data_IF_540746811034
#
_entry.id   IF_540746811034
#
_cell.length_a   1.000
_cell.length_b   1.000
_cell.length_c   1.000
_cell.angle_alpha   90.00
_cell.angle_beta   90.00
_cell.angle_gamma   90.00
#
_symmetry.space_group_name_H-M   'P 1'
#
loop_
_entity.id
_entity.type
_entity.pdbx_description
1 polymer ?
#
# COMPACT_ATOMS: atom_id res chain seq x y z
N UNK A 1 -10.84 30.87 -2.30
CA UNK A 1 -9.53 30.27 -2.83
C UNK A 1 -9.97 29.42 -3.39
N UNK A 2 -8.89 28.99 -4.10
CA UNK A 2 -9.02 27.47 -5.16
C UNK A 2 -9.98 26.22 -4.62
N UNK A 3 -10.63 25.84 -5.44
CA UNK A 3 -11.05 24.62 -4.92
C UNK A 3 -9.85 23.20 -4.87
N UNK A 4 -9.35 23.22 -5.96
CA UNK A 4 -8.19 22.61 -6.21
C UNK A 4 -7.21 22.64 -5.32
N UNK A 5 -6.33 21.60 -4.93
CA UNK A 5 -5.42 21.58 -3.99
C UNK A 5 -3.93 20.21 -4.89
N UNK A 6 -3.11 20.83 -5.00
CA UNK A 6 -2.04 20.16 -5.65
C UNK A 6 -0.34 20.57 -5.06
N UNK A 7 -0.26 20.17 -3.66
CA UNK A 7 0.53 20.44 -3.01
C UNK A 7 1.74 19.08 -3.06
N UNK A 8 2.73 19.23 -2.36
CA UNK A 8 3.93 18.51 -1.80
C UNK A 8 4.82 19.00 -1.48
N UNK A 9 5.09 18.86 0.33
CA UNK A 9 5.76 19.63 1.37
C UNK A 9 6.09 18.35 2.22
N UNK A 10 7.00 18.96 2.77
CA UNK A 10 7.93 18.47 3.99
C UNK A 10 7.07 18.52 5.31
N UNK A 11 6.69 17.57 5.93
CA UNK A 11 6.10 17.22 7.45
C UNK A 11 7.03 17.12 8.45
N UNK A 12 7.26 17.62 9.57
CA UNK A 12 8.41 17.42 10.69
C UNK A 12 7.47 16.41 11.36
N UNK A 13 7.61 15.21 11.52
CA UNK A 13 6.89 13.98 12.09
C UNK A 13 8.24 12.94 12.44
N UNK A 14 8.07 12.52 13.77
CA UNK A 14 9.17 11.79 14.54
C UNK A 14 11.37 12.09 14.15
N UNK A 15 10.74 13.66 14.40
CA UNK A 15 12.21 14.41 14.27
C UNK A 15 12.55 14.34 13.17
N UNK A 16 11.87 13.68 11.66
CA UNK A 16 12.54 13.53 10.36
C UNK A 16 11.48 14.83 9.71
N UNK A 17 12.35 15.48 8.54
CA UNK A 17 11.30 15.45 7.25
C UNK A 17 10.87 14.56 6.55
N UNK A 18 9.93 14.54 6.12
CA UNK A 18 8.99 13.36 5.65
C UNK A 18 7.96 14.05 4.53
N UNK A 19 8.67 13.71 3.32
CA UNK A 19 7.59 14.02 2.01
C UNK A 19 6.44 13.91 2.32
N UNK A 20 5.04 14.39 2.09
CA UNK A 20 3.61 14.00 1.86
C UNK A 20 3.32 14.92 0.37
N UNK A 21 2.26 14.48 -0.49
CA UNK A 21 1.80 15.03 -1.43
C UNK A 21 0.51 15.18 -1.02
N UNK A 22 -0.79 15.92 -1.27
CA UNK A 22 -2.12 16.89 -1.19
C UNK A 22 -2.38 16.90 -2.19
N UNK A 23 -3.31 16.08 -2.74
CA UNK A 23 -3.63 16.47 -4.77
C UNK A 23 -5.08 16.29 -4.80
N UNK A 24 -5.83 17.27 -5.43
CA UNK A 24 -7.68 16.93 -5.63
C UNK A 24 -8.12 17.91 -6.50
N UNK A 25 -8.88 17.54 -6.63
CA UNK A 25 -9.70 18.56 -8.06
C UNK A 25 -10.72 19.69 -6.44
N UNK A 26 -11.52 19.15 -5.48
CA UNK A 26 -12.06 19.85 -5.03
C UNK A 26 -11.21 19.23 -3.16
N UNK A 27 -10.96 20.26 -2.69
CA UNK A 27 -10.53 20.28 -1.19
C UNK A 27 -11.36 19.68 0.21
N UNK A 28 -12.52 19.80 -0.59
CA UNK A 28 -13.60 19.29 0.42
C UNK A 28 -14.06 17.80 0.13
N UNK A 29 -13.51 17.31 -0.94
CA UNK A 29 -13.81 15.80 -1.18
C UNK A 29 -13.21 14.89 0.10
N UNK A 30 -13.72 13.96 0.68
CA UNK A 30 -12.87 13.08 1.04
C UNK A 30 -11.61 12.86 0.92
N UNK A 31 -10.25 13.09 2.20
CA UNK A 31 -9.30 12.77 1.87
C UNK A 31 -9.03 11.22 1.93
N UNK A 32 -8.14 10.58 1.14
CA UNK A 32 -7.88 9.25 0.63
C UNK A 32 -5.94 9.36 0.99
N UNK A 33 -6.11 8.32 2.19
CA UNK A 33 -4.27 7.91 2.08
C UNK A 33 -3.75 6.82 1.82
N UNK A 34 -3.10 6.71 0.91
CA UNK A 34 -2.67 5.70 0.04
C UNK A 34 -1.69 4.86 0.58
N UNK A 35 -1.17 4.02 1.67
CA UNK A 35 -0.19 3.39 2.28
C UNK A 35 0.10 2.29 1.36
N UNK A 36 1.59 2.37 0.65
CA UNK A 36 2.43 1.06 -0.17
C UNK A 36 3.34 0.79 1.05
N UNK A 37 4.03 -0.43 0.67
CA UNK A 37 4.93 -1.37 0.86
C UNK A 37 5.99 -0.63 1.93
N UNK A 38 6.75 -1.03 2.81
CA UNK A 38 7.87 0.07 3.10
C UNK A 38 8.99 0.06 1.87
N UNK A 39 9.69 1.40 1.78
CA UNK A 39 10.45 1.42 0.62
C UNK A 39 9.85 1.79 -0.62
N UNK A 40 8.73 1.91 -0.56
CA UNK A 40 7.94 2.43 -1.80
C UNK A 40 8.32 3.65 -1.74
N UNK A 41 9.07 4.61 -2.39
CA UNK A 41 8.84 5.80 -2.99
C UNK A 41 6.93 6.26 -3.80
N UNK A 42 6.29 6.27 -2.88
CA UNK A 42 4.67 6.30 -3.33
C UNK A 42 3.96 7.47 -3.87
N UNK A 43 4.46 8.70 -3.61
CA UNK A 43 4.79 10.15 -4.24
C UNK A 43 4.72 10.37 -5.67
N UNK A 44 5.60 9.45 -5.94
CA UNK A 44 6.23 9.62 -7.00
C UNK A 44 5.26 8.94 -8.03
N UNK A 45 4.23 7.85 -7.44
CA UNK A 45 3.12 7.25 -8.04
C UNK A 45 1.90 8.25 -8.40
N UNK A 46 1.88 9.43 -8.26
CA UNK A 46 0.82 10.08 -8.08
C UNK A 46 0.01 10.37 -9.41
N UNK A 47 0.96 10.65 -10.82
CA UNK A 47 0.24 10.38 -11.78
C UNK A 47 -0.57 9.16 -12.33
N UNK A 48 -0.40 8.03 -11.43
CA UNK A 48 -1.25 6.87 -12.11
C UNK A 48 -2.42 6.82 -11.37
N UNK A 49 -2.61 7.59 -9.91
CA UNK A 49 -3.45 7.71 -9.17
C UNK A 49 -4.56 8.84 -9.61
N UNK A 50 -4.02 9.77 -10.22
CA UNK A 50 -4.52 11.29 -10.41
C UNK A 50 -6.35 10.54 -11.43
N UNK A 51 -6.66 9.71 -11.55
CA UNK A 51 -8.24 9.98 -11.88
C UNK A 51 -9.11 9.66 -10.53
N UNK A 52 -8.78 9.51 -9.18
CA UNK A 52 -9.24 8.95 -7.86
C UNK A 52 -9.24 10.66 -7.43
N UNK A 53 -8.53 11.87 -8.28
CA UNK A 53 -8.60 13.38 -7.87
C UNK A 53 -9.73 13.78 -8.26
N UNK A 54 -10.87 13.43 -8.87
CA UNK A 54 -12.10 14.03 -8.81
C UNK A 54 -13.35 13.80 -8.13
N UNK A 55 -12.49 12.33 -7.12
CA UNK A 55 -13.82 12.24 -6.42
C UNK A 55 -13.60 12.37 -4.81
N UNK A 56 -11.46 12.66 -4.44
CA UNK A 56 -10.64 12.53 -3.09
C UNK A 56 -9.73 13.33 -3.48
N UNK A 57 -9.68 13.94 -1.95
CA UNK A 57 -8.43 14.37 -1.79
C UNK A 57 -7.15 13.66 -1.45
N UNK A 58 -6.38 12.98 -2.65
CA UNK A 58 -5.20 11.81 -2.09
C UNK A 58 -4.18 12.39 -1.61
N UNK A 59 -3.87 11.32 -0.57
CA UNK A 59 -2.47 11.91 0.20
C UNK A 59 -1.56 10.34 0.03
N UNK A 60 -0.40 11.04 -0.27
CA UNK A 60 0.59 9.85 -0.61
C UNK A 60 1.91 10.20 0.41
N UNK A 61 2.54 9.68 1.01
CA UNK A 61 3.70 9.75 2.01
C UNK A 61 4.34 8.86 1.58
N UNK A 62 5.38 9.38 1.14
CA UNK A 62 6.93 8.76 1.42
C UNK A 62 7.51 8.61 2.67
N UNK A 63 7.57 7.22 3.59
CA UNK A 63 7.73 6.47 4.51
C UNK A 63 9.66 6.84 4.94
N UNK A 64 9.55 6.78 6.39
CA UNK A 64 10.92 6.55 6.74
C UNK A 64 11.68 5.21 5.90
N UNK A 65 13.06 5.54 5.69
CA UNK A 65 13.74 4.81 4.89
C UNK A 65 13.24 4.79 3.11
N UNK A 66 12.39 5.43 2.61
CA UNK A 66 11.83 5.21 1.48
C UNK A 66 11.69 6.95 0.54
N UNK A 67 12.04 7.57 -0.80
CA UNK A 67 12.13 8.46 -1.38
C UNK A 67 12.59 9.62 -1.16
N UNK A 68 11.60 11.02 -1.14
CA UNK A 68 12.09 11.98 -0.85
C UNK A 68 12.45 12.46 0.60
N UNK A 69 11.68 11.49 1.24
CA UNK A 69 11.98 11.45 3.13
C UNK A 69 13.20 10.32 3.08
N UNK A 70 13.59 9.79 2.94
CA UNK A 70 15.42 9.03 2.76
C UNK A 70 16.06 10.24 2.02
N UNK A 71 15.87 10.51 1.17
CA UNK A 71 16.85 11.65 0.67
C UNK A 71 17.09 12.91 1.75
N UNK A 72 16.04 13.47 1.87
CA UNK A 72 15.58 14.70 3.07
C UNK A 72 16.63 14.54 4.74
N UNK A 73 16.84 12.67 4.95
CA UNK A 73 17.04 12.35 6.11
C UNK A 73 18.09 11.55 5.91
N UNK A 74 19.69 11.82 5.22
CA UNK A 74 20.57 10.60 5.35
C UNK A 74 21.28 10.02 6.59
N UNK A 75 21.24 10.70 7.43
CA UNK A 75 21.63 10.20 9.03
C UNK A 75 21.26 9.61 9.08
N UNK A 76 19.61 9.35 9.10
CA UNK A 76 18.86 8.55 10.13
C UNK A 76 19.27 7.05 9.96
N UNK A 77 19.47 6.76 11.38
CA UNK A 77 19.68 5.45 11.95
C UNK A 77 19.03 5.08 12.77
N UNK A 78 17.39 5.86 13.00
CA UNK A 78 16.66 4.96 13.75
C UNK A 78 15.76 3.93 13.76
N UNK A 79 15.68 2.58 13.89
CA UNK A 79 15.12 1.42 13.05
C UNK A 79 14.31 1.50 12.85
N UNK A 80 13.83 0.77 11.49
CA UNK A 80 12.78 1.14 10.76
C UNK A 80 11.50 0.51 10.96
N UNK A 81 10.35 -0.11 12.25
CA UNK A 81 9.84 -0.66 12.69
C UNK A 81 8.40 -0.70 12.09
N UNK A 82 7.50 -1.49 11.86
CA UNK A 82 6.36 -1.25 11.76
C UNK A 82 5.73 -0.69 12.40
N UNK A 83 5.79 -0.31 14.01
CA UNK A 83 5.27 0.59 14.94
C UNK A 83 5.98 1.72 14.92
N UNK A 84 7.31 1.90 14.37
CA UNK A 84 7.06 3.47 13.83
C UNK A 84 6.78 4.08 12.97
N UNK A 85 7.02 3.31 11.57
CA UNK A 85 5.93 3.54 10.61
C UNK A 85 4.43 4.09 10.77
N UNK A 86 3.77 2.79 11.92
CA UNK A 86 2.92 3.52 11.85
C UNK A 86 2.24 4.64 13.04
N UNK A 87 3.41 4.99 13.76
CA UNK A 87 3.42 6.43 14.48
C UNK A 87 3.35 7.68 13.56
N UNK A 88 4.76 7.54 13.28
CA UNK A 88 4.36 8.30 12.03
C UNK A 88 3.35 8.55 11.14
N UNK A 89 2.51 7.45 10.54
CA UNK A 89 1.47 7.62 9.74
C UNK A 89 0.64 8.22 10.33
N UNK A 90 -0.02 8.20 11.90
CA UNK A 90 -0.69 8.69 12.70
C UNK A 90 -0.41 10.46 12.63
N UNK A 91 0.88 10.45 12.88
CA UNK A 91 1.30 12.35 12.94
C UNK A 91 1.23 12.85 11.46
N UNK A 92 1.44 12.33 10.28
CA UNK A 92 1.07 12.68 9.07
C UNK A 92 -0.29 12.91 8.79
N UNK A 93 -1.24 11.90 9.15
CA UNK A 93 -2.81 11.86 8.82
C UNK A 93 -3.11 13.06 9.62
N UNK A 94 -2.67 13.05 10.84
CA UNK A 94 -2.90 14.25 11.51
C UNK A 94 -2.61 15.78 11.23
N UNK A 95 -1.79 16.09 10.83
CA UNK A 95 -1.29 17.22 10.55
C UNK A 95 -1.61 17.27 8.94
N UNK A 96 -1.98 16.41 8.21
CA UNK A 96 -2.70 16.55 6.98
C UNK A 96 -4.10 17.10 6.48
N UNK A 97 -4.52 16.34 8.02
CA UNK A 97 -6.43 16.52 8.67
C UNK A 97 -6.31 18.37 9.02
N UNK A 98 -5.10 18.34 9.45
CA UNK A 98 -5.31 20.01 10.09
C UNK A 98 -5.02 20.80 8.97
N UNK A 99 -4.30 20.28 8.02
CA UNK A 99 -4.32 21.59 6.86
C UNK A 99 -5.73 21.60 5.73
N UNK A 100 -6.03 20.35 5.76
CA UNK A 100 -7.32 20.45 5.28
C UNK A 100 -8.44 21.13 6.00
N UNK A 101 -8.70 20.95 6.98
CA UNK A 101 -9.75 21.48 7.78
C UNK A 101 -10.74 20.28 8.22
N UNK A 102 -10.52 18.61 8.22
CA UNK A 102 -10.96 17.53 8.57
C UNK A 102 -10.40 17.18 9.60
N UNK A 103 -11.58 16.53 10.32
CA UNK A 103 -11.33 15.42 11.54
C UNK A 103 -10.51 14.45 11.22
N UNK A 104 -10.86 13.58 10.06
CA UNK A 104 -10.52 12.09 9.87
C UNK A 104 -10.25 12.31 8.26
N UNK A 105 -9.76 11.13 7.97
CA UNK A 105 -9.51 10.38 6.45
C UNK A 105 -9.51 9.10 6.59
N UNK A 106 -9.67 8.47 5.23
CA UNK A 106 -9.50 7.09 5.20
C UNK A 106 -8.68 6.71 4.63
N UNK A 107 -8.05 5.28 4.89
CA UNK A 107 -6.76 4.74 4.58
C UNK A 107 -7.16 3.76 3.35
N UNK A 108 -6.00 4.14 2.19
CA UNK A 108 -6.37 2.69 1.31
C UNK A 108 -4.90 1.72 1.28
N UNK A 109 -4.70 0.57 2.10
CA UNK A 109 -3.29 -0.14 2.19
C UNK A 109 -3.28 -1.03 1.40
N UNK A 110 -1.59 -0.77 0.84
CA UNK A 110 -1.54 -1.70 -0.17
C UNK A 110 -0.58 -2.58 0.39
N UNK A 111 -0.73 -3.81 -0.01
CA UNK A 111 0.03 -5.29 0.54
C UNK A 111 1.07 -4.67 1.66
N UNK A 112 2.30 -4.76 1.92
CA UNK A 112 2.94 -5.14 3.00
C UNK A 112 2.38 -3.31 3.45
N UNK A 113 1.53 -2.30 2.99
CA UNK A 113 1.15 -0.77 3.71
C UNK A 113 0.21 -1.35 4.42
N UNK A 114 -0.55 -2.50 4.18
CA UNK A 114 -1.75 -2.99 5.39
C UNK A 114 -1.13 -3.56 6.21
N UNK A 115 -0.01 -3.99 6.54
CA UNK A 115 0.13 -3.79 8.14
C UNK A 115 0.24 -2.73 9.10
N UNK A 116 1.20 -1.42 8.23
CA UNK A 116 1.34 0.27 8.84
C UNK A 116 0.10 0.54 9.19
N UNK A 117 -1.35 -0.08 7.83
CA UNK A 117 -2.48 0.83 8.28
C UNK A 117 -2.89 -0.02 9.21
N UNK A 118 -3.71 -1.44 9.45
CA UNK A 118 -4.31 -1.75 10.52
C UNK A 118 -3.28 -0.98 12.00
N UNK A 119 -2.09 -1.21 12.09
CA UNK A 119 -1.30 -0.97 13.24
C UNK A 119 -1.52 0.54 13.44
N UNK A 120 -1.65 1.33 12.23
CA UNK A 120 -2.37 2.62 12.32
C UNK A 120 -3.39 2.99 12.80
N UNK A 121 -4.69 2.04 12.75
CA UNK A 121 -6.15 2.42 13.31
C UNK A 121 -5.88 1.88 15.05
N UNK A 122 -4.58 1.09 15.31
CA UNK A 122 -4.88 0.74 16.47
C UNK A 122 -3.93 2.09 17.24
N UNK A 123 -3.14 2.72 16.55
CA UNK A 123 -2.44 3.32 17.34
C UNK A 123 -3.65 5.09 17.61
N UNK A 124 -4.26 5.71 16.72
CA UNK A 124 -4.85 6.64 16.82
C UNK A 124 -5.82 6.27 15.80
N UNK A 125 -7.11 5.31 16.20
CA UNK A 125 -8.14 5.18 15.83
C UNK A 125 -9.10 6.07 15.26
N UNK A 126 -9.26 6.80 16.25
CA UNK A 126 -10.24 8.67 15.71
C UNK A 126 -9.56 9.31 14.70
N UNK A 127 -8.58 9.00 14.31
CA UNK A 127 -8.12 9.79 13.04
C UNK A 127 -8.37 9.28 11.66
N UNK A 128 -9.51 8.24 11.46
CA UNK A 128 -9.47 6.87 10.46
C UNK A 128 -10.90 6.43 10.04
N UNK A 129 -11.55 7.34 9.50
CA UNK A 129 -13.32 7.71 8.73
C UNK A 129 -13.47 6.01 7.82
N UNK A 130 -12.51 5.32 7.75
CA UNK A 130 -12.52 3.66 7.00
C UNK A 130 -11.34 3.26 6.62
N UNK A 131 -11.21 2.21 6.63
CA UNK A 131 -9.92 1.45 6.10
C UNK A 131 -10.49 0.49 4.35
N UNK A 132 -9.23 0.64 3.77
CA UNK A 132 -9.74 -0.11 2.29
C UNK A 132 -9.07 -1.05 2.38
N UNK A 133 -8.35 -2.14 2.86
CA UNK A 133 -7.23 -2.73 1.83
C UNK A 133 -6.70 -3.74 0.66
N UNK A 134 -6.29 -3.30 -0.19
CA UNK A 134 -6.07 -4.02 -1.22
C UNK A 134 -4.23 -4.58 -1.05
N UNK A 135 -4.55 -5.97 -1.72
CA UNK A 135 -3.32 -7.02 -1.49
C UNK A 135 -3.15 -7.59 0.38
N UNK A 136 -4.05 -7.70 0.88
CA UNK A 136 -4.28 -7.56 2.32
C UNK A 136 -3.42 -8.59 2.98
N UNK A 137 -2.56 -8.18 3.89
CA UNK A 137 -1.24 -9.44 4.87
C UNK A 137 -2.49 -9.54 5.62
N UNK A 138 -2.56 -10.53 6.00
CA UNK A 138 -2.96 -11.31 7.10
C UNK A 138 -2.54 -11.53 8.21
N UNK A 139 -2.06 -13.46 8.37
CA UNK A 139 -0.76 -13.91 8.59
C UNK A 139 0.17 -14.27 7.51
N UNK A 140 1.31 -14.10 7.89
CA UNK A 140 2.40 -14.03 6.70
C UNK A 140 2.47 -15.47 6.00
N UNK A 141 2.49 -16.71 7.30
CA UNK A 141 2.88 -17.54 7.27
C UNK A 141 1.74 -18.18 6.26
N UNK A 142 0.58 -18.07 6.84
CA UNK A 142 -0.59 -18.86 6.18
C UNK A 142 -0.87 -18.48 5.23
N UNK A 143 -0.42 -17.20 4.64
CA UNK A 143 -0.33 -16.77 3.68
C UNK A 143 0.71 -17.78 2.32
N UNK A 144 1.67 -17.36 2.90
CA UNK A 144 3.20 -18.42 1.88
C UNK A 144 2.41 -19.49 1.88
N UNK A 145 2.02 -20.20 2.72
CA UNK A 145 1.61 -21.71 2.54
C UNK A 145 0.88 -21.82 1.35
N UNK A 146 -0.09 -20.74 1.26
CA UNK A 146 -1.59 -21.01 0.49
C UNK A 146 -0.58 -20.55 -1.18
N UNK A 147 0.39 -19.26 -1.09
CA UNK A 147 0.99 -18.62 -2.23
C UNK A 147 1.48 -19.73 -2.95
N UNK A 148 2.50 -20.44 -2.00
CA UNK A 148 3.03 -21.81 -2.36
C UNK A 148 2.04 -22.64 -3.76
N UNK A 149 1.11 -23.29 -3.05
CA UNK A 149 0.05 -23.73 -3.58
C UNK A 149 -0.35 -23.12 -4.81
N UNK A 150 -0.74 -22.06 -4.84
CA UNK A 150 -1.42 -21.26 -5.75
C UNK A 150 -0.03 -21.38 -7.01
N UNK A 151 1.08 -20.78 -6.37
CA UNK A 151 1.70 -20.49 -7.91
C UNK A 151 2.22 -22.00 -8.89
N UNK A 152 2.23 -22.92 -7.88
CA UNK A 152 2.43 -24.22 -8.68
C UNK A 152 1.10 -24.87 -9.57
N UNK A 153 -0.15 -23.92 -9.13
CA UNK A 153 -1.02 -23.99 -9.68
C UNK A 153 -1.19 -23.64 -11.04
N UNK A 154 -0.93 -22.22 -10.74
CA UNK A 154 -0.65 -21.17 -12.36
C UNK A 154 0.00 -21.44 -13.06
N UNK A 155 1.48 -22.24 -12.40
CA UNK A 155 2.08 -22.82 -13.55
C UNK A 155 2.31 -23.81 -13.81
N UNK A 156 1.20 -25.40 -13.41
CA UNK A 156 1.15 -26.32 -14.10
C UNK A 156 1.13 -26.65 -15.59
N UNK A 157 0.98 -25.53 -16.53
CA UNK A 157 1.38 -25.71 -18.00
C UNK A 157 2.73 -25.22 -18.31
N UNK A 158 3.40 -24.39 -17.10
CA UNK A 158 4.89 -24.21 -17.75
C UNK A 158 5.82 -25.03 -17.24
N UNK A 159 6.18 -26.37 -17.93
CA UNK A 159 6.91 -27.13 -16.90
C UNK A 159 8.67 -26.61 -16.46
N UNK A 160 8.93 -25.36 -16.96
CA UNK A 160 10.11 -24.80 -16.46
C UNK A 160 9.74 -24.29 -15.22
N UNK A 161 8.55 -23.33 -15.34
CA UNK A 161 8.30 -22.62 -14.48
C UNK A 161 8.03 -23.42 -12.50
N UNK A 162 7.18 -24.44 -13.03
CA UNK A 162 7.16 -25.77 -12.02
C UNK A 162 8.20 -26.75 -11.58
N UNK A 163 9.52 -26.15 -12.33
CA UNK A 163 10.77 -27.27 -12.22
C UNK A 163 11.74 -26.10 -11.32
N UNK A 164 11.17 -24.56 -11.69
CA UNK A 164 12.00 -23.61 -10.61
C UNK A 164 10.96 -23.50 -9.32
N UNK A 165 10.31 -23.60 -9.33
CA UNK A 165 9.18 -23.03 -8.09
C UNK A 165 9.27 -24.55 -6.78
N UNK A 166 9.64 -25.52 -7.47
CA UNK A 166 9.97 -26.90 -7.15
C UNK A 166 11.40 -26.90 -6.60
N UNK A 167 12.37 -26.34 -6.78
CA UNK A 167 13.50 -26.25 -6.69
C UNK A 167 13.88 -25.13 -5.73
N UNK A 168 12.93 -24.02 -5.90
CA UNK A 168 12.91 -23.31 -4.83
C UNK A 168 12.45 -24.25 -3.37
N UNK A 169 11.65 -24.68 -3.90
CA UNK A 169 11.16 -25.37 -2.01
C UNK A 169 9.56 -24.84 -1.88
N UNK A 170 8.91 -25.31 -0.96
CA UNK A 170 7.79 -24.54 0.36
C UNK A 170 8.39 -23.61 1.35
N UNK A 171 7.59 -22.87 1.97
CA UNK A 171 8.15 -21.63 2.62
C UNK A 171 8.33 -22.85 4.03
N UNK A 172 8.89 -21.99 5.09
CA UNK A 172 9.27 -20.72 5.28
C UNK A 172 10.35 -20.92 4.27
N UNK A 173 11.01 -19.51 3.78
CA UNK A 173 12.23 -19.38 2.97
C UNK A 173 12.84 -18.10 3.96
N UNK A 174 13.79 -18.92 4.08
CA UNK A 174 15.17 -18.96 5.16
C UNK A 174 15.98 -17.82 4.45
N UNK A 175 15.70 -17.99 3.46
CA UNK A 175 17.13 -16.76 2.92
C UNK A 175 15.97 -15.61 1.42
N UNK A 176 16.74 -14.54 1.76
CA UNK A 176 15.70 -13.94 0.75
C UNK A 176 15.95 -14.22 -0.23
N UNK A 177 17.11 -15.02 -0.99
CA UNK A 177 17.09 -15.26 -2.70
C UNK A 177 16.16 -16.09 -2.98
N UNK A 178 15.67 -17.54 -2.10
CA UNK A 178 14.40 -17.71 -2.40
C UNK A 178 13.20 -17.21 -2.48
N UNK A 179 13.42 -16.36 -1.84
CA UNK A 179 12.31 -15.47 -1.11
C UNK A 179 11.71 -14.44 -2.50
N UNK A 180 13.25 -13.78 -3.01
CA UNK A 180 12.88 -13.09 -4.49
C UNK A 180 12.87 -13.61 -5.77
N UNK A 181 13.37 -15.14 -5.53
CA UNK A 181 13.01 -16.15 -6.86
C UNK A 181 11.65 -16.54 -6.74
N UNK A 182 10.62 -16.28 -5.76
CA UNK A 182 9.31 -16.48 -5.89
C UNK A 182 8.82 -15.44 -5.93
N UNK A 183 9.23 -14.52 -6.16
CA UNK A 183 8.26 -13.10 -5.83
C UNK A 183 7.83 -12.38 -7.74
N UNK A 184 8.44 -13.66 -8.15
CA UNK A 184 8.34 -13.30 -9.88
C UNK A 184 7.23 -14.13 -10.55
N UNK A 185 6.65 -15.09 -9.50
CA UNK A 185 5.43 -15.87 -9.46
C UNK A 185 4.42 -15.60 -8.91
N UNK A 186 4.68 -15.06 -7.50
CA UNK A 186 3.99 -14.27 -7.13
C UNK A 186 3.21 -13.23 -7.67
N UNK A 187 3.97 -11.89 -7.70
CA UNK A 187 3.36 -11.21 -8.54
C UNK A 187 3.25 -10.80 -10.09
N UNK A 188 3.43 -12.26 -10.49
CA UNK A 188 2.97 -12.05 -11.89
C UNK A 188 1.83 -11.78 -11.98
N UNK A 189 1.37 -10.58 -13.10
CA UNK A 189 0.35 -9.66 -13.50
C UNK A 189 -0.25 -10.16 -14.43
N UNK A 190 -1.41 -10.76 -14.54
CA UNK A 190 -2.48 -10.79 -15.16
C UNK A 190 -2.82 -10.22 -16.30
N UNK A 191 -3.63 -10.18 -17.02
CA UNK A 191 -3.50 -9.86 -18.73
C UNK A 191 -4.29 -8.52 -18.47
N UNK A 192 -5.25 -8.17 -17.52
CA UNK A 192 -5.54 -7.25 -17.25
C UNK A 192 -4.91 -6.23 -16.45
N UNK A 193 -4.10 -6.52 -15.24
CA UNK A 193 -3.13 -5.59 -14.73
C UNK A 193 -1.80 -5.56 -15.87
N UNK A 194 -1.87 -6.45 -16.79
CA UNK A 194 -0.87 -5.92 -17.48
C UNK A 194 -1.36 -4.61 -18.92
N UNK A 195 -2.22 -4.72 -19.38
CA UNK A 195 -3.03 -3.97 -20.15
C UNK A 195 -2.88 -2.55 -18.85
N UNK A 196 -3.57 -2.40 -17.77
CA UNK A 196 -3.51 -1.41 -16.86
C UNK A 196 -2.63 -0.83 -16.87
N UNK A 197 -1.29 -1.34 -16.34
CA UNK A 197 -0.21 -1.20 -16.47
C UNK A 197 0.66 -0.67 -17.76
N UNK A 198 0.58 -0.75 -18.91
CA UNK A 198 0.94 -0.44 -20.30
C UNK A 198 0.21 1.12 -20.25
N UNK A 199 -1.07 0.90 -19.96
CA UNK A 199 -1.92 2.15 -20.35
C UNK A 199 -1.74 3.18 -19.20
N UNK A 200 -0.81 3.34 -18.20
CA UNK A 200 -0.52 3.94 -16.87
C UNK A 200 0.65 5.39 -17.18
N UNK A 201 0.67 5.81 -16.79
CA UNK A 201 1.38 7.63 -17.26
C UNK A 201 2.92 7.39 -16.55
N UNK A 202 3.19 5.82 -16.81
CA UNK A 202 4.29 5.65 -15.90
C UNK A 202 5.75 6.63 -16.94
N UNK A 203 5.11 7.45 -18.18
CA UNK A 203 6.77 8.50 -18.41
C UNK A 203 6.74 9.43 -17.68
N UNK A 204 5.45 9.85 -17.34
CA UNK A 204 5.13 10.98 -15.89
C UNK A 204 5.98 11.30 -14.72
N UNK A 205 5.99 9.51 -14.32
CA UNK A 205 6.27 9.00 -13.23
C UNK A 205 8.11 9.10 -13.35
N UNK A 206 8.71 8.43 -14.23
CA UNK A 206 9.94 8.50 -14.86
C UNK A 206 10.58 9.70 -14.92
N UNK A 207 10.04 10.44 -16.09
CA UNK A 207 10.02 11.93 -16.34
C UNK A 207 9.23 13.18 -15.76
N UNK A 208 9.38 13.43 -14.71
CA UNK A 208 7.69 14.53 -13.81
C UNK A 208 8.18 15.95 -14.77
N UNK A 209 7.23 16.28 -14.92
CA UNK A 209 7.39 17.69 -15.94
C UNK A 209 8.29 19.19 -14.35
N UNK A 210 9.03 20.10 -14.84
CA UNK A 210 9.14 20.91 -14.15
C UNK A 210 8.32 21.44 -12.54
N UNK A 211 8.53 21.76 -11.83
CA UNK A 211 7.62 22.11 -10.85
C UNK A 211 6.50 21.10 -10.27
N UNK A 212 6.61 19.82 -10.62
CA UNK A 212 5.28 18.90 -10.38
C UNK A 212 5.21 19.06 -8.92
N UNK A 213 4.24 18.77 -8.22
CA UNK A 213 4.25 18.96 -6.83
C UNK A 213 4.44 17.61 -6.11
N UNK A 214 4.17 16.47 -6.84
CA UNK A 214 4.94 15.03 -6.35
C UNK A 214 6.40 15.09 -6.71
N UNK A 215 7.03 15.89 -6.80
CA UNK A 215 8.19 15.89 -7.08
C UNK A 215 9.19 16.37 -5.80
N UNK A 216 9.97 16.07 -4.87
CA UNK A 216 10.10 16.38 -3.47
C UNK A 216 11.50 17.85 -4.10
N UNK A 217 11.44 19.06 -3.74
CA UNK A 217 13.07 19.56 -3.57
C UNK A 217 14.34 19.60 -3.27
N UNK A 218 14.25 18.32 -3.27
CA UNK A 218 15.78 17.79 -2.99
C UNK A 218 16.20 16.62 -3.86
N UNK A 219 17.41 16.42 -3.74
CA UNK A 219 18.22 15.33 -5.05
C UNK A 219 17.80 13.87 -4.62
N UNK A 220 17.32 13.28 -5.83
CA UNK A 220 16.63 11.93 -5.55
C UNK A 220 17.86 10.76 -4.50
N UNK A 221 17.37 10.15 -4.24
CA UNK A 221 18.15 8.59 -3.38
C UNK A 221 18.87 8.10 -4.76
N UNK A 222 20.21 8.14 -4.56
CA UNK A 222 21.24 8.03 -5.64
C UNK A 222 20.41 6.24 -6.23
N UNK A 223 20.35 5.00 -5.29
CA UNK A 223 20.27 3.77 -5.76
C UNK A 223 18.60 3.53 -5.13
N UNK A 224 17.88 4.09 -5.96
CA UNK A 224 16.23 3.94 -5.44
C UNK A 224 15.76 1.97 -4.65
N UNK A 225 16.77 1.53 -5.83
CA UNK A 225 16.09 -0.38 -5.47
C UNK A 225 16.90 -0.78 -4.65
N UNK A 226 18.60 -0.39 -4.14
CA UNK A 226 18.73 -1.16 -2.67
C UNK A 226 18.02 0.05 -1.45
N UNK A 227 18.19 1.20 -1.80
CA UNK A 227 17.15 2.01 -0.95
C UNK A 227 16.34 0.56 0.00
N UNK A 228 15.05 1.16 -1.11
CA UNK A 228 13.60 0.12 -1.00
C UNK A 228 14.18 -1.61 -0.86
N UNK A 229 14.90 -2.16 -0.76
CA UNK A 229 15.46 -3.63 -0.53
C UNK A 229 16.01 -3.73 0.97
N UNK A 230 17.07 -2.51 1.49
CA UNK A 230 17.35 -2.20 2.74
C UNK A 230 16.38 -1.83 3.84
N UNK A 231 15.17 -0.99 3.17
CA UNK A 231 13.83 -0.66 4.03
C UNK A 231 13.29 -1.76 4.35
N UNK A 232 13.06 -2.57 3.37
CA UNK A 232 12.46 -4.36 3.53
C UNK A 232 13.13 -5.16 4.12
N UNK A 233 14.37 -5.00 4.20
CA UNK A 233 15.07 -6.13 4.89
C UNK A 233 14.74 -5.47 6.64
N UNK A 234 15.03 -4.40 6.70
CA UNK A 234 15.08 -3.78 7.98
C UNK A 234 13.52 -4.11 8.65
N UNK A 235 12.55 -4.31 7.97
CA UNK A 235 10.56 -4.33 8.74
C UNK A 235 10.80 -6.29 8.53
N UNK A 236 11.72 -6.78 7.82
CA UNK A 236 11.02 -8.15 7.13
C UNK A 236 11.03 -9.14 8.33
N UNK A 237 11.76 -8.88 9.23
CA UNK A 237 11.39 -10.09 10.69
C UNK A 237 9.97 -9.80 11.11
N UNK A 238 10.07 -8.85 11.48
CA UNK A 238 8.44 -8.38 11.73
C UNK A 238 6.94 -8.71 10.50
N UNK A 239 7.00 -8.64 9.36
CA UNK A 239 6.50 -9.39 8.56
C UNK A 239 6.45 -10.49 8.35
N UNK A 240 7.48 -11.39 8.60
CA UNK A 240 7.34 -12.77 8.46
C UNK A 240 6.41 -13.50 9.88
N UNK A 241 6.57 -12.49 11.19
CA UNK A 241 5.94 -13.09 12.39
C UNK A 241 4.48 -12.36 12.41
N UNK A 242 4.01 -11.32 11.40
CA UNK A 242 3.27 -10.63 11.49
C UNK A 242 1.81 -11.63 11.03
N UNK A 243 0.63 -11.43 12.25
CA UNK A 243 -0.79 -12.17 12.36
C UNK A 243 -1.04 -11.20 12.74
N UNK A 244 -2.70 -10.30 11.68
CA UNK A 244 -3.74 -9.06 11.92
C UNK A 244 -4.18 -9.56 13.01
N UNK A 245 -4.51 -11.18 13.24
CA UNK A 245 -5.43 -11.54 14.37
C UNK A 245 -5.10 -11.08 15.57
N UNK A 246 -3.72 -10.84 16.12
CA UNK A 246 -3.11 -10.35 17.38
C UNK A 246 -3.29 -8.60 17.56
N UNK A 247 -3.40 -8.08 16.83
CA UNK A 247 -3.64 -6.74 16.81
C UNK A 247 -5.47 -6.44 17.57
N UNK A 248 -6.14 -7.45 17.48
CA UNK A 248 -7.79 -7.36 17.89
C UNK A 248 -8.83 -7.38 16.79
N UNK A 249 -10.00 -8.09 17.05
CA UNK A 249 -10.73 -8.15 15.72
C UNK A 249 -12.18 -7.24 15.38
N UNK A 250 -12.38 -6.55 16.92
CA UNK A 250 -12.86 -5.30 16.87
C UNK A 250 -12.23 -3.99 16.17
N UNK A 251 -13.05 -3.29 15.62
CA UNK A 251 -12.80 -2.00 14.95
C UNK A 251 -14.47 -1.17 14.69
N UNK A 252 -14.31 0.14 15.43
CA UNK A 252 -14.75 0.74 14.86
C UNK A 252 -15.16 2.14 13.90
N UNK A 253 -15.09 1.41 12.69
CA UNK A 253 -14.83 1.69 11.50
C UNK A 253 -15.14 0.65 10.47
N UNK A 254 -15.86 1.35 9.17
CA UNK A 254 -15.67 0.73 8.13
C UNK A 254 -14.55 -0.20 7.88
N UNK A 255 -14.56 -1.53 7.50
CA UNK A 255 -13.22 -2.69 6.96
C UNK A 255 -13.69 -2.50 5.54
N UNK A 256 -13.16 -2.61 4.92
CA UNK A 256 -13.42 -2.85 3.15
C UNK A 256 -11.98 -3.27 2.67
N UNK A 257 -12.21 -4.62 2.09
CA UNK A 257 -11.03 -5.47 1.69
C UNK A 257 -11.33 -5.66 0.05
N UNK A 258 -10.53 -4.87 -1.11
CA UNK A 258 -10.77 -4.83 -2.77
C UNK A 258 -9.64 -5.99 -2.94
N UNK A 259 -9.87 -7.74 -3.05
CA UNK A 259 -8.61 -8.34 -2.71
C UNK A 259 -8.73 -8.89 -4.56
N UNK A 260 -7.74 -8.74 -5.21
CA UNK A 260 -7.56 -9.65 -6.71
C UNK A 260 -8.09 -10.86 -6.42
N UNK A 261 -8.75 -11.78 -7.14
CA UNK A 261 -8.92 -13.17 -7.04
C UNK A 261 -7.99 -13.77 -6.98
N UNK A 262 -7.33 -13.90 -8.18
CA UNK A 262 -5.78 -14.75 -8.82
C UNK A 262 -4.59 -14.19 -7.57
N UNK A 263 -4.44 -13.08 -6.57
CA UNK A 263 -3.44 -13.32 -6.02
C UNK A 263 -2.87 -14.06 -5.52
N UNK A 264 -1.61 -14.50 -5.65
CA UNK A 264 -1.11 -15.38 -5.41
C UNK A 264 0.50 -15.13 -4.08
N UNK A 265 0.16 -13.68 -3.93
CA UNK A 265 1.38 -13.19 -2.53
C UNK A 265 0.83 -12.96 -1.71
N UNK A 266 -0.52 -12.40 -1.76
CA UNK A 266 -1.63 -12.36 -0.40
C UNK A 266 -2.65 -13.08 -1.21
N UNK A 267 -3.11 -14.64 -0.64
CA UNK A 267 -3.91 -15.41 -1.12
C UNK A 267 -5.36 -14.66 -1.03
N UNK A 268 -6.62 -14.48 -1.47
CA UNK A 268 -7.28 -14.52 -1.84
C UNK A 268 -8.39 -14.90 -0.47
N UNK A 269 -8.29 -16.55 -0.11
CA UNK A 269 -9.01 -17.20 0.83
C UNK A 269 -8.76 -16.67 1.91
N UNK A 270 -7.65 -16.16 2.53
CA UNK A 270 -6.73 -15.68 3.84
C UNK A 270 -7.73 -14.36 3.65
N UNK A 271 -7.63 -13.32 2.97
CA UNK A 271 -8.19 -12.20 3.23
C UNK A 271 -9.63 -12.50 3.55
N UNK A 272 -10.48 -12.86 2.58
CA UNK A 272 -11.58 -13.57 3.15
C UNK A 272 -12.03 -14.15 4.53
N UNK A 273 -11.29 -14.99 4.83
CA UNK A 273 -11.20 -15.52 6.43
C UNK A 273 -11.29 -14.21 7.29
N UNK A 274 -10.03 -13.70 7.06
CA UNK A 274 -9.49 -12.71 8.08
C UNK A 274 -11.04 -11.35 7.94
N UNK A 275 -11.59 -11.39 7.16
CA UNK A 275 -12.59 -10.68 6.66
C UNK A 275 -13.88 -10.57 7.68
N UNK A 276 -13.65 -11.98 7.59
CA UNK A 276 -15.44 -13.17 8.48
C UNK A 276 -15.39 -12.87 9.87
N UNK A 277 -14.29 -12.78 10.45
CA UNK A 277 -14.08 -12.84 11.41
C UNK A 277 -14.04 -11.17 12.05
N UNK A 278 -13.81 -10.31 11.60
CA UNK A 278 -13.77 -8.86 11.91
C UNK A 278 -15.25 -8.38 12.16
N UNK A 279 -15.22 -8.11 13.65
CA UNK A 279 -16.38 -7.02 13.87
C UNK A 279 -16.05 -5.76 14.06
N UNK A 280 -16.98 -4.79 12.81
CA UNK A 280 -17.13 -3.88 12.39
C UNK A 280 -18.47 -2.87 12.05
N UNK A 281 -18.78 -1.73 12.01
CA UNK A 281 -20.34 -0.92 11.85
C UNK A 281 -20.18 -1.41 10.41
N UNK A 282 -19.51 -1.69 9.19
CA UNK A 282 -19.26 -2.28 8.00
C UNK A 282 -18.17 -3.50 7.96
N UNK A 283 -18.09 -4.61 7.41
CA UNK A 283 -17.53 -5.52 6.74
C UNK A 283 -17.89 -5.54 5.55
N UNK A 284 -17.00 -5.53 4.62
CA UNK A 284 -17.33 -5.77 3.22
C UNK A 284 -15.70 -6.92 2.90
N UNK A 285 -15.79 -7.59 1.83
CA UNK A 285 -14.86 -8.38 1.16
C UNK A 285 -15.05 -8.44 -0.41
N UNK A 286 -14.47 -8.09 -1.43
CA UNK A 286 -15.16 -7.55 -2.25
C UNK A 286 -13.82 -8.00 -3.53
N UNK A 287 -14.02 -9.33 -4.09
CA UNK A 287 -13.11 -10.02 -4.96
C UNK A 287 -13.03 -9.18 -6.78
N UNK A 288 -11.54 -9.03 -6.67
CA UNK A 288 -10.92 -8.06 -7.92
C UNK A 288 -10.86 -9.52 -8.86
N UNK A 289 -12.32 -10.16 -9.74
CA UNK A 289 -11.96 -11.35 -10.07
C UNK A 289 -10.30 -11.34 -11.62
N UNK A 290 -10.68 -10.01 -12.08
CA UNK A 290 -9.23 -10.17 -13.40
C UNK A 290 -7.77 -9.49 -12.84
N UNK A 291 -7.91 -8.91 -11.09
CA UNK A 291 -6.81 -8.97 -10.31
C UNK A 291 -5.99 -10.05 -10.08
N UNK A 292 -4.84 -9.86 -10.06
CA UNK A 292 -4.21 -10.44 -8.97
C UNK A 292 -3.27 -9.63 -8.05
N UNK A 293 -1.93 -9.73 -7.65
CA UNK A 293 -1.37 -8.55 -6.63
C UNK A 293 -1.35 -7.47 -6.92
N UNK A 294 -1.08 -7.04 -8.49
CA UNK A 294 -0.87 -6.03 -8.48
C UNK A 294 -2.23 -5.41 -9.37
N UNK A 295 -3.36 -5.68 -8.66
CA UNK A 295 -4.44 -5.25 -8.66
C UNK A 295 -4.71 -3.70 -8.51
N UNK A 296 -3.64 -3.17 -7.67
CA UNK A 296 -3.63 -1.92 -7.13
C UNK A 296 -3.04 -0.73 -8.67
N UNK A 297 -2.99 -1.60 -9.48
CA UNK A 297 -3.17 -0.76 -11.07
C UNK A 297 -4.32 -0.71 -11.67
N UNK A 298 -5.49 -1.74 -11.63
CA UNK A 298 -6.69 -1.75 -11.82
C UNK A 298 -7.13 -0.07 -12.01
N UNK A 299 -6.47 1.06 -11.76
CA UNK A 299 -7.15 2.30 -11.57
C UNK A 299 -8.69 2.44 -11.59
N UNK A 300 -9.04 2.34 -12.69
CA UNK A 300 -10.03 2.51 -13.24
C UNK A 300 -11.16 1.65 -12.51
N UNK A 301 -11.04 0.78 -12.48
CA UNK A 301 -11.74 -0.33 -11.69
C UNK A 301 -11.84 -0.65 -9.89
N UNK A 302 -10.83 -0.17 -9.41
CA UNK A 302 -10.46 0.50 -7.84
C UNK A 302 -11.05 1.47 -7.60
N UNK A 303 -11.43 2.39 -8.37
CA UNK A 303 -12.09 4.03 -8.57
C UNK A 303 -13.51 3.45 -8.66
N UNK A 304 -14.15 2.81 -9.42
CA UNK A 304 -15.49 2.41 -9.39
C UNK A 304 -15.86 1.62 -7.97
N UNK A 305 -14.98 0.67 -7.93
CA UNK A 305 -15.14 -0.33 -6.21
C UNK A 305 -15.15 1.04 -5.22
N UNK A 306 -14.46 2.04 -4.96
CA UNK A 306 -14.54 3.25 -4.12
C UNK A 306 -15.37 3.91 -3.92
N UNK A 307 -16.40 4.25 -5.04
CA UNK A 307 -17.51 4.84 -5.11
C UNK A 307 -18.15 3.99 -4.89
N UNK A 308 -18.40 3.06 -4.98
CA UNK A 308 -19.47 2.25 -4.37
C UNK A 308 -19.69 1.73 -3.31
N UNK A 309 -18.36 1.49 -2.74
CA UNK A 309 -18.47 1.00 -1.38
C UNK A 309 -17.77 1.16 -0.27
N UNK A 310 -16.76 2.40 -0.78
CA UNK A 310 -16.19 3.55 0.38
C UNK A 310 -17.33 4.96 0.38
N UNK A 311 -16.54 5.84 -0.71
CA UNK A 311 -17.69 6.88 -0.89
C UNK A 311 -18.68 7.27 0.14
N UNK A 312 -19.66 6.19 0.01
CA UNK A 312 -21.26 6.44 1.01
C UNK A 312 -20.68 6.06 2.56
N UNK A 313 -19.77 6.10 2.97
CA UNK A 313 -19.44 5.55 4.16
C UNK A 313 -18.46 6.72 4.98
N UNK A 314 -18.49 7.67 4.13
CA UNK A 314 -17.13 8.52 4.25
C UNK A 314 -17.62 10.19 4.04
N UNK A 315 -18.90 10.25 3.11
CA UNK A 315 -19.26 11.91 2.66
C UNK A 315 -19.97 12.54 3.90
#
# INVERSE_FOLDING_TARGET
MSKTIDEGLFLEVGGLRQWVTIRGRDRTHPALMILAGAGAAFSAMAPVFAPWEERFTLVQWDQPGSGATQAANPDDKAPLTYDRLARDGVAVAEAVCARLGMDRLALFAISGGSVTGLKMLRAGPDRFSAYVGNGQVTNWRRQEALAYAIMLEQQAGDAAATAELKAIGPPPWADVGAELAKSKYANAMTPAEQAAMAAAPMALVREPPPGASWVAPVPPVADPYTAAYAAYQAIRPELLAFDAETLGLAFDLPMIFLQGARDAHTPAAEVEAFAAKLAAPVVRYVPIDEGGHMSTFLVARLGALLDEHLRPLIA
#
